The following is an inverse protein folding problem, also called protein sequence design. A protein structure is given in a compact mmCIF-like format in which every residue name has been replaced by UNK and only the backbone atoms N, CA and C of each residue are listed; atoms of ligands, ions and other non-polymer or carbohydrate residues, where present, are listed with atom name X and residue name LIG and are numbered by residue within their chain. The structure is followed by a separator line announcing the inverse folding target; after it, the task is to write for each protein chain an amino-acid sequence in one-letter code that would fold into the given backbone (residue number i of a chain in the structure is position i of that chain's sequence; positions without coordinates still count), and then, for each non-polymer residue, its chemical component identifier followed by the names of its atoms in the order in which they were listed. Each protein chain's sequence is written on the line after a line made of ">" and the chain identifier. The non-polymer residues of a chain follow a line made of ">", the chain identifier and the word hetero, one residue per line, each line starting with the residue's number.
data_IF_854060102699
#
_entry.id   IF_854060102699
#
_cell.length_a   1.000
_cell.length_b   1.000
_cell.length_c   1.000
_cell.angle_alpha   90.00
_cell.angle_beta   90.00
_cell.angle_gamma   90.00
#
_symmetry.space_group_name_H-M   'P 1'
#
loop_
_entity.id
_entity.type
_entity.pdbx_description
1 polymer ?
#
# COMPACT_ATOMS: atom_id res chain seq x y z
N UNK A 1 5.29 4.66 -16.78
CA UNK A 1 4.57 5.23 -15.37
C UNK A 1 3.89 4.03 -14.48
N UNK A 2 3.33 3.05 -14.36
CA UNK A 2 3.22 2.31 -13.22
C UNK A 2 4.56 1.65 -12.87
N UNK A 3 5.68 1.68 -13.15
CA UNK A 3 7.27 1.22 -12.99
C UNK A 3 7.55 2.49 -11.63
N UNK A 4 7.36 3.66 -11.72
CA UNK A 4 7.68 4.88 -11.05
C UNK A 4 6.67 4.70 -9.90
N UNK A 5 5.67 4.57 -9.79
CA UNK A 5 4.49 4.28 -8.61
C UNK A 5 4.80 2.93 -8.04
N UNK A 6 5.18 1.74 -9.05
CA UNK A 6 5.73 0.74 -7.66
C UNK A 6 7.09 1.11 -7.32
N UNK A 7 8.20 1.69 -7.32
CA UNK A 7 9.18 2.37 -7.04
C UNK A 7 8.88 3.09 -5.78
N UNK A 8 7.85 3.93 -5.93
CA UNK A 8 7.21 4.78 -4.71
C UNK A 8 6.87 4.27 -3.55
N UNK A 9 6.12 3.15 -4.02
CA UNK A 9 5.50 2.36 -3.05
C UNK A 9 6.08 1.68 -2.29
N UNK A 10 6.97 0.60 -2.82
CA UNK A 10 8.53 -0.17 -2.35
C UNK A 10 9.26 0.96 -1.77
N UNK A 11 9.29 2.31 -1.93
CA UNK A 11 10.19 2.74 -0.57
C UNK A 11 9.70 2.84 0.76
N UNK A 12 8.35 3.23 0.58
CA UNK A 12 7.47 3.23 2.18
C UNK A 12 6.62 2.30 2.78
N UNK A 13 6.44 1.17 1.74
CA UNK A 13 5.57 0.19 2.33
C UNK A 13 6.85 -1.49 1.97
N UNK A 14 7.78 -0.97 1.64
CA UNK A 14 8.78 -2.13 1.56
C UNK A 14 8.45 -3.18 0.19
N UNK A 15 8.81 -4.43 0.01
CA UNK A 15 8.72 -5.20 -1.02
C UNK A 15 7.46 -5.68 -1.18
N UNK A 16 7.11 -5.21 -2.53
CA UNK A 16 5.53 -6.48 -2.93
C UNK A 16 5.02 -7.89 -2.25
N UNK A 17 4.32 -8.15 -2.28
CA UNK A 17 3.67 -9.53 -1.84
C UNK A 17 3.41 -10.23 -3.69
N UNK A 18 2.51 -9.52 -4.14
CA UNK A 18 1.82 -9.71 -5.17
C UNK A 18 1.91 -8.85 -6.44
N UNK A 19 1.85 -9.29 -7.43
CA UNK A 19 1.88 -7.97 -8.44
C UNK A 19 1.45 -8.98 -9.89
N UNK A 20 0.26 -7.48 -10.37
CA UNK A 20 -0.84 -8.29 -11.23
C UNK A 20 -0.51 -6.94 -12.48
N UNK A 21 0.38 -7.10 -13.56
CA UNK A 21 0.63 -6.30 -14.25
C UNK A 21 -0.54 -5.89 -15.62
N UNK A 22 -0.99 -7.16 -15.79
CA UNK A 22 -2.49 -6.56 -16.70
C UNK A 22 -3.40 -6.30 -16.02
N UNK A 23 -3.73 -6.31 -14.92
CA UNK A 23 -4.66 -5.68 -14.25
C UNK A 23 -4.20 -4.39 -12.98
N UNK A 24 -2.73 -3.85 -13.09
CA UNK A 24 -2.67 -2.53 -12.09
C UNK A 24 -2.39 -2.77 -10.95
N UNK A 25 -2.38 -3.93 -10.79
CA UNK A 25 -2.76 -4.20 -8.94
C UNK A 25 -1.52 -4.79 -8.62
N UNK A 26 -1.59 -4.46 -7.38
CA UNK A 26 0.04 -4.64 -6.55
C UNK A 26 -0.51 -4.83 -4.95
N UNK A 27 0.15 -5.88 -4.21
CA UNK A 27 -0.18 -5.82 -3.08
C UNK A 27 1.50 -5.56 -1.79
N UNK A 28 1.24 -5.07 -0.72
CA UNK A 28 1.97 -5.33 0.14
C UNK A 28 1.57 -5.22 1.42
N UNK A 29 2.18 -5.13 2.43
CA UNK A 29 1.90 -5.61 4.18
C UNK A 29 1.27 -4.47 4.19
N UNK A 30 0.19 -4.23 5.34
CA UNK A 30 -0.60 -3.30 5.97
C UNK A 30 -0.02 -2.56 6.65
N UNK A 31 0.51 -1.30 6.65
CA UNK A 31 1.10 -0.12 7.60
C UNK A 31 0.41 -0.66 9.09
N UNK A 32 -0.89 -0.24 8.63
CA UNK A 32 -2.04 0.15 9.77
C UNK A 32 -2.16 -1.49 10.80
N UNK A 33 -2.44 -2.36 10.03
CA UNK A 33 -2.28 -3.69 10.37
C UNK A 33 -0.87 -4.06 11.24
N UNK A 34 0.42 -3.68 10.62
CA UNK A 34 1.20 -3.99 11.59
C UNK A 34 1.43 -3.11 12.49
N UNK A 35 1.10 -2.03 12.78
CA UNK A 35 1.07 -1.03 14.53
C UNK A 35 0.04 -1.34 14.87
N UNK A 36 -1.23 -2.47 14.68
CA UNK A 36 -1.95 -2.54 15.51
C UNK A 36 -1.50 -3.82 16.25
N UNK A 37 -0.76 -4.54 15.55
CA UNK A 37 -0.02 -6.17 15.95
C UNK A 37 1.32 -5.59 16.60
N UNK A 38 1.97 -4.10 16.77
CA UNK A 38 3.14 -4.11 17.42
C UNK A 38 4.23 -4.68 16.74
N UNK A 39 4.21 -4.50 15.00
CA UNK A 39 5.31 -4.95 14.49
C UNK A 39 5.70 -3.31 14.21
N UNK A 40 7.17 -3.89 14.05
CA UNK A 40 8.12 -3.04 13.32
C UNK A 40 8.13 -2.79 11.67
N UNK A 41 7.90 -4.14 11.34
CA UNK A 41 8.20 -4.50 9.80
C UNK A 41 6.46 -5.00 9.71
N UNK A 42 6.29 -4.96 8.71
CA UNK A 42 5.18 -5.16 7.90
C UNK A 42 4.53 -6.65 8.30
N UNK A 43 3.47 -7.32 8.36
CA UNK A 43 2.57 -8.61 9.35
C UNK A 43 3.23 -9.61 7.98
N UNK A 44 3.63 -9.28 7.52
CA UNK A 44 3.98 -10.75 6.31
C UNK A 44 2.34 -10.93 5.35
N UNK A 45 1.37 -10.44 5.23
CA UNK A 45 0.12 -10.96 5.18
C UNK A 45 -0.27 -10.60 3.56
N UNK A 46 0.36 -9.54 3.44
CA UNK A 46 -0.02 -8.76 2.12
C UNK A 46 -1.46 -8.48 1.54
N UNK A 47 -2.16 -7.77 2.85
CA UNK A 47 -3.28 -7.28 2.72
C UNK A 47 -3.77 -5.99 2.10
N UNK A 48 -2.49 -5.02 1.84
CA UNK A 48 -2.79 -4.05 1.36
C UNK A 48 -2.66 -3.69 -0.20
N UNK A 49 -3.74 -3.72 -0.64
CA UNK A 49 -3.85 -4.22 -2.69
C UNK A 49 -4.32 -2.65 -3.16
N UNK A 50 -3.36 -2.24 -4.06
CA UNK A 50 -3.14 -0.76 -4.69
C UNK A 50 -3.07 -0.95 -6.07
N UNK A 51 -4.24 -0.94 -6.65
CA UNK A 51 -4.46 -0.71 -7.75
C UNK A 51 -3.85 0.66 -8.83
N UNK A 52 -2.84 0.71 -9.34
CA UNK A 52 -2.29 2.07 -9.58
C UNK A 52 -2.90 2.71 -11.01
N UNK A 53 -3.35 1.99 -11.99
CA UNK A 53 -4.39 1.74 -13.30
C UNK A 53 -5.18 3.18 -12.68
N UNK A 54 -6.30 2.43 -11.60
CA UNK A 54 -7.23 3.39 -11.05
C UNK A 54 -6.69 4.53 -10.37
N UNK A 55 -5.61 4.24 -9.62
CA UNK A 55 -5.44 4.96 -8.91
C UNK A 55 -5.73 5.23 -7.12
N UNK A 56 -6.35 3.82 -6.84
CA UNK A 56 -7.13 3.78 -5.64
C UNK A 56 -6.32 2.33 -4.88
N UNK A 57 -6.60 2.74 -3.02
CA UNK A 57 -5.89 1.45 -2.57
C UNK A 57 -6.71 0.82 -1.47
N UNK A 58 -6.89 -0.38 -0.85
CA UNK A 58 -7.61 -0.84 -0.13
C UNK A 58 -6.93 -1.86 0.63
N UNK A 59 -6.89 -2.14 2.52
CA UNK A 59 -6.56 -3.17 3.14
C UNK A 59 -7.68 -4.03 3.21
N UNK A 60 -7.47 -5.24 2.49
CA UNK A 60 -8.61 -5.91 3.38
C UNK A 60 -9.08 -6.19 4.48
N UNK A 61 -7.73 -6.53 5.29
CA UNK A 61 -8.46 -6.74 6.89
C UNK A 61 -8.56 -5.67 8.02
N UNK A 62 -8.34 -4.37 7.29
CA UNK A 62 -8.44 -3.23 8.17
C UNK A 62 -9.24 -1.91 7.40
N UNK A 63 -9.90 -2.52 6.23
CA UNK A 63 -10.77 -1.18 5.39
C UNK A 63 -11.21 -0.30 6.12
N UNK A 64 -12.39 -1.21 7.04
CA UNK A 64 -13.41 -0.39 7.77
C UNK A 64 -12.89 -0.29 9.11
N UNK A 65 -12.35 -1.08 9.84
CA UNK A 65 -11.87 -0.57 11.03
C UNK A 65 -10.84 0.68 11.20
N UNK A 66 -10.03 0.73 10.14
CA UNK A 66 -9.05 1.76 10.35
C UNK A 66 -9.10 2.84 9.36
N UNK A 67 -10.15 2.46 8.37
CA UNK A 67 -10.44 3.48 7.02
C UNK A 67 -9.38 3.38 6.39
N UNK A 68 -8.71 2.23 5.99
CA UNK A 68 -7.48 1.91 5.30
C UNK A 68 -7.78 1.90 3.58
N UNK A 69 -8.53 3.03 3.07
CA UNK A 69 -8.91 2.66 1.53
C UNK A 69 -8.55 3.90 1.07
N UNK A 70 -8.81 4.19 0.08
CA UNK A 70 -9.09 5.74 -0.82
C UNK A 70 -7.90 5.87 -2.04
N UNK A 71 -7.56 7.25 -2.36
CA UNK A 71 -6.60 7.07 -3.42
C UNK A 71 -4.79 6.84 -3.22
N UNK A 72 -4.33 6.77 -4.06
CA UNK A 72 -3.27 6.15 -4.27
C UNK A 72 -2.22 7.31 -3.31
N UNK A 73 -3.06 8.81 -3.62
CA UNK A 73 -2.18 9.90 -3.44
C UNK A 73 -2.56 10.23 -1.95
N UNK A 74 -3.97 9.79 -1.04
CA UNK A 74 -3.40 9.86 0.10
C UNK A 74 -3.00 8.79 0.69
N UNK A 75 -2.78 7.45 0.33
CA UNK A 75 -1.73 6.38 0.60
C UNK A 75 -0.12 7.24 0.98
N UNK A 76 -0.05 8.09 0.03
CA UNK A 76 1.97 8.28 -0.42
C UNK A 76 1.37 9.57 1.43
N UNK A 77 0.53 10.24 1.08
CA UNK A 77 0.40 11.27 2.62
C UNK A 77 0.38 10.68 3.46
N UNK A 78 -0.30 9.75 4.17
CA UNK A 78 -0.35 9.43 5.10
C UNK A 78 0.45 8.39 5.81
N UNK A 79 1.23 7.49 4.41
CA UNK A 79 2.42 6.50 4.98
C UNK A 79 3.94 6.91 4.63
N UNK A 80 3.99 8.01 3.57
CA UNK A 80 5.00 8.13 2.79
C UNK A 80 5.84 9.43 3.33
N UNK A 81 6.50 9.84 2.90
CA UNK A 81 6.94 11.25 3.29
C UNK A 81 7.33 12.19 1.81
N UNK A 82 7.74 13.71 2.73
CA UNK A 82 7.48 14.16 1.66
C UNK A 82 8.00 14.24 0.09
N UNK A 83 8.74 13.58 0.37
CA UNK A 83 9.65 13.75 -1.03
C UNK A 83 8.86 12.99 -2.17
N UNK A 84 7.80 12.04 -1.57
CA UNK A 84 7.22 11.45 -2.42
C UNK A 84 5.67 11.82 -3.06
N UNK A 85 5.73 13.23 -2.36
CA UNK A 85 4.20 14.08 -3.07
C UNK A 85 4.92 15.29 -3.82
#
# INVERSE_FOLDING_TARGET
>A
MSELVVEILEDFLGNHKKHYEAKGQISFDCPECAMEKGLMEGDGKGNLEVNYDSGVYKCWACSETNGTHGTVRKLIKNYGNRNHL
#
